data_IF_416762637865
#
_entry.id   IF_416762637865
#
_cell.length_a   1.000
_cell.length_b   1.000
_cell.length_c   1.000
_cell.angle_alpha   90.00
_cell.angle_beta   90.00
_cell.angle_gamma   90.00
#
_symmetry.space_group_name_H-M   'P 1'
#
loop_
_entity.id
_entity.type
_entity.pdbx_description
1 polymer ?
#
# COMPACT_ATOMS: atom_id res chain seq x y z
N UNK A 1 -7.24 -23.15 21.61
CA UNK A 1 -7.07 -22.80 21.23
C UNK A 1 -6.53 -22.96 19.96
N UNK A 2 -7.35 -22.66 18.63
CA UNK A 2 -6.94 -22.70 17.43
C UNK A 2 -5.64 -22.38 16.68
N UNK A 3 -5.29 -23.12 16.01
CA UNK A 3 -4.20 -22.97 15.17
C UNK A 3 -4.67 -22.79 13.80
N UNK A 4 -4.04 -21.52 13.28
CA UNK A 4 -4.65 -20.95 11.85
C UNK A 4 -3.30 -21.67 11.24
N UNK A 5 -3.72 -22.75 10.14
CA UNK A 5 -2.98 -23.88 9.32
C UNK A 5 -2.81 -22.49 8.23
N UNK A 6 -1.66 -22.31 8.03
CA UNK A 6 -1.43 -21.33 7.14
C UNK A 6 -1.41 -21.89 5.70
N UNK A 7 -1.98 -21.46 4.22
CA UNK A 7 -1.96 -22.16 3.02
C UNK A 7 -0.71 -22.18 2.69
N UNK A 8 0.20 -23.42 2.25
CA UNK A 8 1.54 -23.43 1.82
C UNK A 8 1.14 -23.49 0.46
N UNK A 9 1.62 -22.70 0.20
CA UNK A 9 1.77 -22.47 -1.51
C UNK A 9 2.73 -23.12 -2.36
N UNK A 10 2.85 -23.55 -3.24
CA UNK A 10 3.96 -24.18 -3.88
C UNK A 10 5.13 -22.81 -4.49
N UNK A 11 6.04 -22.92 -4.17
CA UNK A 11 7.49 -21.57 -4.53
C UNK A 11 6.97 -21.20 -5.87
N UNK A 12 6.41 -22.52 -7.52
CA UNK A 12 5.92 -21.61 -8.36
C UNK A 12 4.60 -22.05 -9.05
N UNK A 13 3.76 -21.25 -8.77
CA UNK A 13 2.14 -21.65 -8.50
C UNK A 13 2.35 -21.72 -10.58
N UNK A 14 1.68 -22.58 -10.76
CA UNK A 14 1.39 -23.13 -12.76
C UNK A 14 0.70 -22.16 -12.95
N UNK A 15 1.43 -21.41 -14.18
CA UNK A 15 1.06 -20.62 -15.02
C UNK A 15 -0.39 -20.64 -15.70
N UNK A 16 -1.17 -20.81 -15.51
CA UNK A 16 -2.44 -20.74 -16.15
C UNK A 16 -2.40 -19.26 -16.75
N UNK A 17 -3.23 -19.26 -18.20
CA UNK A 17 -3.34 -18.63 -19.40
C UNK A 17 -4.07 -17.41 -18.44
N UNK A 18 -4.16 -16.29 -18.72
CA UNK A 18 -4.75 -15.12 -18.24
C UNK A 18 -6.43 -15.86 -18.91
N UNK A 19 -7.29 -15.89 -18.25
CA UNK A 19 -8.73 -15.90 -19.09
C UNK A 19 -9.44 -14.55 -19.83
N UNK A 20 -9.71 -14.27 -20.25
CA UNK A 20 -9.77 -12.91 -21.24
C UNK A 20 -10.80 -12.40 -20.59
N UNK A 21 -11.14 -11.59 -19.76
CA UNK A 21 -12.56 -10.81 -19.19
C UNK A 21 -13.43 -10.53 -20.56
N UNK A 22 -15.03 -11.07 -20.43
CA UNK A 22 -16.05 -11.15 -21.40
C UNK A 22 -16.70 -10.48 -21.01
N UNK A 23 -17.14 -10.18 -19.12
CA UNK A 23 -18.21 -9.86 -18.54
C UNK A 23 -17.84 -8.00 -18.39
N UNK A 24 -16.46 -7.59 -17.80
CA UNK A 24 -16.62 -6.17 -17.72
C UNK A 24 -16.48 -5.52 -18.73
N UNK A 25 -17.70 -4.35 -18.40
CA UNK A 25 -18.13 -3.87 -19.06
C UNK A 25 -17.08 -2.56 -19.41
N UNK A 26 -16.83 -1.99 -20.34
CA UNK A 26 -15.77 -0.71 -20.75
C UNK A 26 -16.05 0.42 -19.52
N UNK A 27 -17.63 0.85 -19.01
CA UNK A 27 -17.65 1.66 -17.98
C UNK A 27 -16.98 0.87 -17.13
N UNK A 28 -17.12 0.09 -16.55
CA UNK A 28 -16.75 -0.75 -15.27
C UNK A 28 -15.10 -0.60 -15.53
N UNK A 29 -14.71 -0.48 -16.69
CA UNK A 29 -12.59 -0.36 -16.67
C UNK A 29 -12.49 1.10 -16.56
N UNK A 30 -13.31 1.95 -16.78
CA UNK A 30 -13.10 3.31 -16.70
C UNK A 30 -13.64 4.15 -15.19
N UNK A 31 -14.41 3.09 -14.87
CA UNK A 31 -14.93 3.73 -13.25
C UNK A 31 -13.88 3.45 -12.32
N UNK A 32 -12.61 2.96 -12.25
CA UNK A 32 -11.71 3.66 -11.69
C UNK A 32 -11.08 2.59 -10.43
N UNK A 33 -11.04 1.71 -10.66
CA UNK A 33 -10.75 0.80 -9.50
C UNK A 33 -9.04 1.65 -8.79
N UNK A 34 -8.18 2.16 -9.67
CA UNK A 34 -7.34 3.14 -9.40
C UNK A 34 -7.25 4.50 -9.89
N UNK A 35 -7.78 5.54 -8.77
CA UNK A 35 -8.25 6.83 -9.39
C UNK A 35 -6.43 6.92 -9.70
N UNK A 36 -5.86 7.59 -11.10
CA UNK A 36 -4.67 7.57 -11.28
C UNK A 36 -4.53 9.28 -10.33
N UNK A 37 -4.22 9.49 -9.58
CA UNK A 37 -3.83 10.69 -8.80
C UNK A 37 -2.56 11.57 -8.92
N UNK A 38 -2.58 12.82 -9.58
CA UNK A 38 -1.63 13.28 -9.37
C UNK A 38 -1.02 12.96 -8.25
N UNK A 39 0.81 13.09 -8.40
CA UNK A 39 1.51 13.84 -7.15
C UNK A 39 1.31 14.58 -6.22
N UNK A 40 0.68 15.58 -6.66
CA UNK A 40 0.60 16.70 -6.01
C UNK A 40 -1.01 16.52 -5.65
N UNK A 41 -1.67 15.67 -5.63
CA UNK A 41 -3.09 15.41 -5.34
C UNK A 41 -3.59 14.66 -4.08
N UNK A 42 -2.24 13.40 -4.02
CA UNK A 42 -2.02 12.69 -3.60
C UNK A 42 -1.12 12.70 -2.86
N UNK A 43 -0.27 13.34 -2.04
CA UNK A 43 0.87 13.13 -1.48
C UNK A 43 0.88 11.66 -0.68
N UNK A 44 2.23 10.77 -1.03
CA UNK A 44 2.57 9.84 0.07
C UNK A 44 3.76 10.27 0.84
N UNK A 45 3.07 9.85 1.89
CA UNK A 45 4.25 10.17 3.57
C UNK A 45 4.65 8.71 3.42
N UNK A 46 5.93 8.69 3.93
CA UNK A 46 6.96 6.93 4.23
C UNK A 46 7.21 7.14 5.18
N UNK A 47 7.22 6.29 6.17
CA UNK A 47 8.31 6.35 7.69
C UNK A 47 9.49 5.65 6.83
N UNK A 48 10.64 6.55 7.20
CA UNK A 48 11.71 6.09 6.65
C UNK A 48 12.71 5.27 7.74
N UNK A 49 11.88 5.08 9.08
CA UNK A 49 12.64 4.30 9.72
C UNK A 49 12.86 3.01 9.87
N UNK A 50 14.17 2.50 10.28
CA UNK A 50 14.58 0.76 9.68
C UNK A 50 13.60 0.00 10.06
N UNK A 51 12.95 -0.84 9.08
CA UNK A 51 12.37 -1.76 9.25
C UNK A 51 10.52 -1.49 8.86
N UNK A 52 10.30 -0.40 9.28
CA UNK A 52 9.20 0.41 8.70
C UNK A 52 8.58 0.27 7.31
N UNK A 53 9.17 1.14 6.84
CA UNK A 53 8.62 1.50 5.40
C UNK A 53 7.10 1.46 5.05
N UNK A 54 6.19 2.09 5.83
CA UNK A 54 4.76 2.43 5.44
C UNK A 54 5.06 3.68 5.26
N UNK A 55 3.41 3.68 3.99
CA UNK A 55 3.20 4.71 3.18
C UNK A 55 1.80 5.13 3.91
N UNK A 56 1.71 6.18 3.78
CA UNK A 56 0.30 7.22 4.69
C UNK A 56 -0.06 8.71 3.78
N UNK A 57 -1.31 8.81 3.42
CA UNK A 57 -1.73 9.67 2.43
C UNK A 57 -1.56 10.89 3.31
N UNK A 58 -1.28 10.81 4.54
CA UNK A 58 -0.87 12.09 5.25
C UNK A 58 -0.02 12.34 5.76
N UNK A 59 0.77 13.67 6.53
CA UNK A 59 1.70 13.64 7.21
C UNK A 59 0.66 12.93 9.01
N UNK A 60 0.07 13.68 8.97
CA UNK A 60 -0.61 13.64 10.69
C UNK A 60 -0.80 12.29 10.84
N UNK A 61 -1.07 11.04 9.99
CA UNK A 61 -1.10 9.91 10.23
C UNK A 61 -0.13 9.29 10.43
N UNK A 62 1.12 9.69 9.79
CA UNK A 62 2.28 9.43 9.48
C UNK A 62 2.85 9.53 10.80
N UNK A 63 2.71 10.43 11.64
CA UNK A 63 3.33 11.02 13.10
C UNK A 63 2.85 10.45 14.24
N UNK A 64 1.26 10.09 13.67
CA UNK A 64 0.41 8.76 14.82
C UNK A 64 1.01 7.68 14.87
N UNK A 65 1.44 7.10 13.69
CA UNK A 65 2.12 6.01 13.65
C UNK A 65 3.89 5.62 13.94
N UNK A 66 4.10 6.80 13.99
CA UNK A 66 5.61 6.77 14.45
C UNK A 66 5.41 6.96 16.12
N UNK A 67 4.76 8.00 16.87
CA UNK A 67 4.63 8.17 18.41
C UNK A 67 4.05 6.23 18.59
N UNK A 68 2.93 5.91 17.57
CA UNK A 68 2.51 4.29 18.39
C UNK A 68 3.55 3.20 18.26
N UNK A 69 4.10 3.26 17.46
CA UNK A 69 5.08 2.33 16.60
C UNK A 69 6.94 2.38 17.27
N UNK A 70 7.10 3.44 17.23
CA UNK A 70 8.54 3.58 17.24
C UNK A 70 8.43 4.87 18.44
N UNK A 71 8.04 5.18 19.34
CA UNK A 71 7.71 6.20 20.46
C UNK A 71 8.66 7.31 20.05
N UNK A 72 9.11 7.93 19.23
CA UNK A 72 9.89 8.78 18.48
C UNK A 72 9.04 10.14 17.72
N UNK A 73 9.54 10.90 17.75
CA UNK A 73 8.69 12.35 17.59
C UNK A 73 9.87 13.23 16.19
N UNK A 74 10.64 12.77 15.65
CA UNK A 74 11.37 13.18 14.64
C UNK A 74 11.33 13.93 13.39
N UNK A 75 11.30 14.66 12.89
CA UNK A 75 10.60 14.62 11.57
C UNK A 75 11.33 14.75 10.39
N UNK A 76 13.01 14.10 10.63
CA UNK A 76 13.96 14.24 9.95
C UNK A 76 14.10 12.59 8.82
N UNK A 77 13.30 11.76 9.34
CA UNK A 77 12.56 10.65 8.71
C UNK A 77 11.46 10.40 7.75
N UNK A 78 11.00 11.82 7.09
CA UNK A 78 9.84 11.53 6.42
C UNK A 78 10.40 11.74 4.68
N UNK A 79 10.39 10.63 4.12
CA UNK A 79 10.31 10.33 3.07
C UNK A 79 8.91 11.41 1.76
N UNK A 80 8.96 12.21 1.56
CA UNK A 80 7.62 12.66 0.34
C UNK A 80 8.12 11.94 -0.48
N UNK A 81 7.08 11.24 -1.30
CA UNK A 81 7.29 11.09 -2.73
C UNK A 81 6.87 11.82 -3.79
N UNK A 82 6.53 13.01 -3.36
CA UNK A 82 6.39 14.31 -4.34
C UNK A 82 7.57 15.64 -3.99
N UNK A 83 9.38 15.16 -3.74
CA UNK A 83 9.83 15.87 -3.31
C UNK A 83 9.49 17.02 -2.12
#
# INVERSE_FOLDING_TARGET
MAQSSHPKLPSVLPSIPAIQDVETTPEQVNAGLARVTNPTETPIYICAMQSCYRLFPSKERLMQHRKRDHDSEDEEDIITWNE
#
